data_IF_024140034589
#
_entry.id   IF_024140034589
#
_cell.length_a   1.000
_cell.length_b   1.000
_cell.length_c   1.000
_cell.angle_alpha   90.00
_cell.angle_beta   90.00
_cell.angle_gamma   90.00
#
_symmetry.space_group_name_H-M   'P 1'
#
loop_
_entity.id
_entity.type
_entity.pdbx_description
1 polymer ?
#
# COMPACT_ATOMS: atom_id res chain seq x y z
N UNK A 1 -12.94 -25.10 -4.48
CA UNK A 1 -12.19 -24.54 -4.80
C UNK A 1 -11.53 -24.25 -5.24
N UNK A 2 -11.30 -24.90 -4.71
CA UNK A 2 -10.46 -24.58 -4.57
C UNK A 2 -10.11 -24.05 -5.29
N UNK A 3 -9.90 -24.66 -5.16
CA UNK A 3 -9.22 -23.73 -5.82
C UNK A 3 -9.09 -24.16 -6.50
N UNK A 4 -9.08 -24.76 -6.47
CA UNK A 4 -8.45 -24.13 -6.94
C UNK A 4 -7.85 -24.15 -7.33
N UNK A 5 -7.32 -24.26 -8.08
CA UNK A 5 -6.72 -23.95 -7.81
C UNK A 5 -5.22 -24.34 -7.75
N UNK A 6 -5.61 -23.97 -6.94
CA UNK A 6 -4.37 -23.98 -6.45
C UNK A 6 -3.58 -24.15 -6.36
N UNK A 7 -3.04 -24.53 -6.09
CA UNK A 7 -2.11 -25.06 -5.51
C UNK A 7 -1.45 -25.23 -4.63
N UNK A 8 -1.99 -26.00 -4.25
CA UNK A 8 -1.64 -26.14 -3.20
C UNK A 8 -1.00 -25.21 -2.92
N UNK A 9 -0.50 -25.32 -3.02
CA UNK A 9 0.65 -24.60 -2.32
C UNK A 9 0.61 -23.03 -2.34
N UNK A 10 0.67 -23.15 -3.35
CA UNK A 10 0.27 -21.67 -3.16
C UNK A 10 -1.17 -21.13 -2.48
N UNK A 11 -1.96 -21.91 -2.97
CA UNK A 11 -3.33 -21.76 -2.09
C UNK A 11 -2.80 -21.64 -0.50
N UNK A 12 -2.21 -22.61 -0.04
CA UNK A 12 -1.47 -22.32 1.55
C UNK A 12 -0.86 -21.18 1.45
N UNK A 13 -0.15 -20.64 0.84
CA UNK A 13 0.49 -19.45 1.23
C UNK A 13 -0.16 -18.45 1.18
N UNK A 14 -1.18 -18.21 0.32
CA UNK A 14 -2.58 -17.46 -0.02
C UNK A 14 -3.22 -17.37 1.40
N UNK A 15 -3.67 -18.37 1.96
CA UNK A 15 -4.71 -18.15 3.30
C UNK A 15 -3.46 -17.69 4.46
N UNK A 16 -1.97 -18.26 4.40
CA UNK A 16 -1.14 -17.82 5.40
C UNK A 16 -1.27 -16.33 5.14
N UNK A 17 -1.23 -15.68 3.93
CA UNK A 17 -0.72 -14.30 4.15
C UNK A 17 -1.38 -13.20 5.17
N UNK A 18 0.07 -12.13 5.60
CA UNK A 18 -0.37 -11.56 6.56
C UNK A 18 -0.61 -10.28 5.19
N UNK A 19 -1.88 -9.71 5.90
CA UNK A 19 -1.68 -8.02 5.90
C UNK A 19 -1.06 -6.72 7.05
N UNK A 20 -1.16 -5.93 6.16
CA UNK A 20 0.23 -4.85 6.65
C UNK A 20 -0.29 -3.88 6.27
N UNK A 21 -0.66 -2.52 7.47
CA UNK A 21 -1.25 -1.01 7.03
C UNK A 21 0.09 -0.32 7.13
N UNK A 22 0.39 0.43 6.11
CA UNK A 22 1.18 1.12 6.19
C UNK A 22 1.19 2.59 5.99
N UNK A 23 1.44 3.42 7.28
CA UNK A 23 0.93 4.67 7.41
C UNK A 23 2.29 5.83 6.60
N UNK A 24 2.11 6.64 6.10
CA UNK A 24 2.83 7.36 5.58
C UNK A 24 2.60 8.82 5.41
N UNK A 25 3.26 9.92 5.60
CA UNK A 25 3.12 10.98 6.12
C UNK A 25 3.87 11.66 5.18
N UNK A 26 3.28 12.71 4.34
CA UNK A 26 4.16 13.77 3.77
C UNK A 26 5.17 14.69 4.57
N UNK A 27 6.12 14.97 3.50
CA UNK A 27 6.92 15.91 4.18
C UNK A 27 6.13 17.33 3.29
N UNK A 28 6.81 18.56 4.02
CA UNK A 28 5.94 19.89 3.39
C UNK A 28 6.59 20.01 2.63
N UNK A 29 5.51 20.49 1.52
CA UNK A 29 5.62 20.50 -0.30
C UNK A 29 6.14 19.95 -0.65
N UNK A 30 5.97 18.80 -0.52
CA UNK A 30 6.05 17.55 -1.58
C UNK A 30 5.32 17.36 -2.81
N UNK A 31 4.06 18.27 -2.69
CA UNK A 31 2.94 18.21 -3.87
C UNK A 31 4.21 18.14 -5.48
N UNK A 32 4.78 18.85 -5.60
CA UNK A 32 5.59 18.88 -6.58
C UNK A 32 6.35 17.68 -7.37
N UNK A 33 7.25 16.79 -5.92
CA UNK A 33 7.29 15.00 -5.73
C UNK A 33 6.07 14.39 -6.35
N UNK A 34 5.20 14.55 -6.18
CA UNK A 34 4.36 13.33 -6.01
C UNK A 34 3.65 13.58 -7.55
N UNK A 35 3.89 15.15 -8.68
CA UNK A 35 3.72 15.44 -9.61
C UNK A 35 4.66 14.85 -10.82
N UNK A 36 5.70 15.14 -10.02
CA UNK A 36 7.36 14.26 -11.20
C UNK A 36 7.32 12.95 -10.70
N UNK A 37 6.90 11.93 -9.52
CA UNK A 37 6.97 10.88 -9.93
C UNK A 37 6.13 10.20 -9.62
N UNK A 38 4.36 10.68 -10.18
CA UNK A 38 3.20 10.00 -10.39
C UNK A 38 3.31 8.95 -11.38
N UNK A 39 4.03 8.90 -12.19
CA UNK A 39 3.62 7.93 -13.61
C UNK A 39 4.80 6.08 -12.95
N UNK A 40 5.76 6.62 -11.79
CA UNK A 40 6.48 6.07 -11.61
C UNK A 40 6.09 5.17 -10.73
N UNK A 41 5.10 5.76 -9.67
CA UNK A 41 4.22 5.53 -8.65
C UNK A 41 3.36 4.76 -9.08
N UNK A 42 2.24 4.82 -10.53
CA UNK A 42 1.17 4.21 -10.36
C UNK A 42 2.26 2.75 -11.30
N UNK A 43 3.23 2.96 -11.69
CA UNK A 43 4.00 1.86 -12.61
C UNK A 43 4.49 0.59 -11.52
N UNK A 44 5.01 1.46 -10.48
CA UNK A 44 5.44 0.01 -9.08
C UNK A 44 4.22 -0.47 -8.42
N UNK A 45 2.87 0.41 -8.19
CA UNK A 45 1.91 -0.18 -7.57
C UNK A 45 1.73 -0.89 -8.67
N UNK A 46 1.28 -0.83 -9.98
CA UNK A 46 0.81 -2.00 -11.13
C UNK A 46 1.41 -3.30 -11.10
N UNK A 47 2.72 -2.93 -10.97
CA UNK A 47 3.62 -4.00 -10.88
C UNK A 47 2.97 -5.18 -10.05
N UNK A 48 3.21 -4.20 -8.53
CA UNK A 48 2.99 -4.69 -7.57
C UNK A 48 1.14 -5.38 -6.96
N UNK A 49 0.53 -5.49 -8.05
CA UNK A 49 -0.97 -5.19 -7.66
C UNK A 49 -1.24 -7.30 -7.45
N UNK A 50 -0.29 -8.06 -7.74
CA UNK A 50 -1.03 -9.25 -6.45
C UNK A 50 -0.55 -8.92 -5.22
N UNK A 51 -0.14 -8.55 -4.51
CA UNK A 51 0.15 -7.68 -3.31
C UNK A 51 -0.68 -6.59 -2.54
N UNK A 52 -1.02 -5.98 -3.79
CA UNK A 52 -1.49 -5.06 -2.93
C UNK A 52 -2.97 -4.64 -2.70
N UNK A 53 -3.37 -4.70 -2.09
CA UNK A 53 -4.59 -4.78 -1.10
C UNK A 53 -5.78 -3.59 -1.51
N UNK A 54 -4.67 -2.73 -0.93
CA UNK A 54 -5.36 -0.85 -0.80
C UNK A 54 -4.46 -0.21 -0.58
N UNK A 55 -4.58 0.96 -1.95
CA UNK A 55 -3.62 1.88 -1.67
C UNK A 55 -4.75 3.04 -2.31
N UNK A 56 -3.93 4.47 -1.24
CA UNK A 56 -5.07 5.54 -1.41
C UNK A 56 -3.97 6.81 -0.73
N UNK A 57 -4.35 7.83 -1.62
CA UNK A 57 -3.75 9.52 -0.90
C UNK A 57 -4.37 9.50 0.35
N UNK A 58 -3.87 10.22 1.67
CA UNK A 58 -4.52 10.81 2.77
C UNK A 58 -4.51 12.17 2.16
N UNK A 59 -5.85 12.98 2.52
CA UNK A 59 -6.16 14.26 2.02
C UNK A 59 -6.46 15.06 3.66
N UNK A 60 -6.17 15.96 3.53
CA UNK A 60 -6.19 17.20 4.06
C UNK A 60 -8.11 17.75 4.63
N UNK A 61 -8.69 18.03 5.13
CA UNK A 61 -10.28 17.78 5.68
C UNK A 61 -10.87 18.42 4.66
N UNK A 62 -10.47 19.12 4.04
CA UNK A 62 -11.18 19.87 2.68
C UNK A 62 -10.99 19.27 1.62
N UNK A 63 -10.51 18.41 1.37
CA UNK A 63 -10.09 17.36 0.02
C UNK A 63 -8.76 17.73 -0.78
N UNK A 64 -8.77 19.18 -0.87
CA UNK A 64 -7.41 19.84 -1.57
C UNK A 64 -6.62 19.65 -1.60
N UNK A 65 -5.56 18.81 -0.59
CA UNK A 65 -3.97 18.57 -0.97
C UNK A 65 -3.92 17.57 -0.90
N UNK A 66 -3.14 16.26 -0.91
CA UNK A 66 -2.80 14.90 -0.19
C UNK A 66 -1.87 15.96 1.07
N UNK A 67 -2.03 14.31 2.43
CA UNK A 67 -0.73 15.15 3.28
C UNK A 67 -0.63 13.72 3.50
N UNK A 68 -0.56 12.53 2.91
CA UNK A 68 0.15 11.33 3.32
C UNK A 68 -0.22 10.02 2.39
N UNK A 69 -0.54 9.13 2.85
CA UNK A 69 -0.48 7.74 1.81
C UNK A 69 -1.13 6.68 2.43
N UNK A 70 -1.80 5.59 2.47
CA UNK A 70 -2.15 4.04 3.33
C UNK A 70 -2.35 2.93 2.39
N UNK A 71 -1.50 2.49 2.60
CA UNK A 71 -1.47 1.18 1.62
C UNK A 71 -1.42 0.32 2.87
N UNK A 72 -2.45 -1.08 2.32
CA UNK A 72 -2.35 -2.12 3.13
C UNK A 72 -1.87 -3.37 1.87
N UNK A 73 -1.06 -3.92 2.44
CA UNK A 73 -0.21 -5.08 1.31
C UNK A 73 -0.18 -6.33 2.32
N UNK A 74 -0.47 -7.70 1.59
CA UNK A 74 -0.03 -8.86 1.88
C UNK A 74 1.58 -9.27 1.65
N UNK A 75 1.64 -9.64 3.15
CA UNK A 75 3.36 -9.66 2.73
C UNK A 75 3.10 -11.05 3.99
N UNK A 76 4.80 -11.85 4.07
CA UNK A 76 5.17 -12.66 4.85
C UNK A 76 5.52 -11.84 5.92
N UNK A 77 6.23 -11.17 6.07
CA UNK A 77 7.03 -10.69 7.30
C UNK A 77 6.81 -9.22 7.19
N UNK A 78 7.54 -8.49 8.67
CA UNK A 78 7.52 -6.96 7.98
C UNK A 78 8.53 -6.47 7.64
N UNK A 79 9.71 -7.58 7.06
CA UNK A 79 10.76 -7.32 6.47
C UNK A 79 10.32 -6.89 4.88
N UNK A 80 9.39 -7.76 4.85
CA UNK A 80 8.89 -7.97 3.26
C UNK A 80 8.11 -6.77 2.95
N UNK A 81 7.15 -6.10 4.17
CA UNK A 81 6.58 -5.29 3.92
C UNK A 81 7.51 -3.76 4.03
N UNK A 82 8.28 -3.59 4.54
CA UNK A 82 9.97 -2.50 4.33
C UNK A 82 10.01 -2.28 3.26
N UNK A 83 10.35 -3.96 2.60
CA UNK A 83 11.07 -3.74 0.95
C UNK A 83 10.21 -3.28 0.32
N UNK A 84 8.72 -3.47 0.41
CA UNK A 84 7.67 -2.70 -0.44
C UNK A 84 7.99 -1.56 -0.43
N UNK A 85 8.12 -0.98 0.68
CA UNK A 85 8.24 0.70 1.08
C UNK A 85 8.90 0.92 0.41
N UNK A 86 10.31 0.58 0.81
CA UNK A 86 11.23 1.07 0.40
C UNK A 86 11.87 1.55 -1.25
N UNK A 87 11.12 0.08 -2.12
CA UNK A 87 11.16 0.03 -3.26
C UNK A 87 10.23 1.00 -3.90
N UNK A 88 9.28 1.69 -3.10
CA UNK A 88 8.04 2.87 -3.98
C UNK A 88 9.18 3.79 -4.22
N UNK A 89 8.27 4.48 -5.29
CA UNK A 89 8.72 5.33 -6.27
C UNK A 89 8.44 6.75 -5.26
N UNK A 90 7.29 6.76 -4.86
CA UNK A 90 7.28 8.00 -3.93
C UNK A 90 8.37 8.25 -2.93
N UNK A 91 8.59 7.09 -2.20
CA UNK A 91 9.54 7.03 -1.05
C UNK A 91 10.74 7.27 -1.02
N UNK A 92 10.93 6.70 -2.20
CA UNK A 92 12.53 6.85 -2.80
C UNK A 92 12.96 8.54 -3.43
N UNK A 93 11.25 9.07 -4.10
CA UNK A 93 11.58 10.33 -4.30
C UNK A 93 11.85 11.22 -3.14
N UNK A 94 11.70 10.94 -1.79
CA UNK A 94 12.08 12.14 -0.86
C UNK A 94 10.52 12.62 -0.42
N UNK A 95 9.10 11.87 -1.25
CA UNK A 95 8.03 12.36 -0.82
C UNK A 95 7.69 12.66 0.66
N UNK A 96 7.95 11.11 1.49
CA UNK A 96 7.71 11.38 2.93
C UNK A 96 8.75 11.47 3.89
N UNK A 97 7.83 11.94 5.01
CA UNK A 97 8.86 12.13 6.42
C UNK A 97 9.06 11.40 6.84
N UNK A 98 7.95 10.35 6.95
CA UNK A 98 8.03 9.44 8.37
C UNK A 98 6.74 8.49 7.43
N UNK A 99 7.02 7.20 8.41
CA UNK A 99 5.93 6.13 7.75
C UNK A 99 5.85 5.09 9.40
N UNK A 100 4.93 4.53 8.99
CA UNK A 100 4.39 3.57 10.03
C UNK A 100 4.26 2.18 9.68
N UNK A 101 4.77 0.77 10.39
CA UNK A 101 3.75 -0.76 9.80
C UNK A 101 3.26 -0.94 10.49
N UNK A 102 2.27 -1.46 10.72
CA UNK A 102 0.99 -2.75 11.30
C UNK A 102 0.90 -3.75 10.59
N UNK A 103 0.86 -4.66 11.28
CA UNK A 103 0.38 -6.07 10.93
C UNK A 103 -1.06 -5.23 11.42
N UNK A 104 -2.44 -6.23 10.54
CA UNK A 104 -3.83 -5.85 10.07
C UNK A 104 -4.63 -6.88 9.94
N UNK A 105 -5.35 -7.22 11.15
CA UNK A 105 -6.47 -8.43 11.12
C UNK A 105 -7.99 -7.35 10.38
N UNK A 106 -8.24 -7.90 9.52
CA UNK A 106 -9.44 -7.26 8.83
C UNK A 106 -10.75 -7.89 10.10
N UNK A 107 -11.36 -6.70 10.22
CA UNK A 107 -12.36 -7.03 11.48
C UNK A 107 -13.80 -7.01 10.74
N UNK A 108 -14.07 -6.09 9.34
CA UNK A 108 -14.94 -5.87 8.67
C UNK A 108 -15.01 -5.03 7.56
N UNK A 109 -15.11 -5.74 6.48
CA UNK A 109 -14.85 -4.91 5.05
C UNK A 109 -15.83 -4.68 4.58
N UNK A 110 -16.40 -3.88 3.77
CA UNK A 110 -17.72 -3.22 3.39
C UNK A 110 -17.65 -2.19 2.22
N UNK A 111 -17.43 -2.66 1.27
CA UNK A 111 -16.79 -1.51 0.29
C UNK A 111 -18.11 -0.61 -0.37
N UNK A 112 -19.22 -1.14 -0.32
CA UNK A 112 -20.25 -0.34 -1.16
C UNK A 112 -20.35 0.93 -0.39
N UNK A 113 -19.81 1.11 0.42
CA UNK A 113 -19.63 2.36 1.56
C UNK A 113 -19.00 3.99 1.09
N UNK A 114 -17.88 3.11 -0.23
CA UNK A 114 -17.53 4.41 -0.73
C UNK A 114 -17.59 4.25 -1.82
N UNK A 115 -18.54 3.52 -2.71
CA UNK A 115 -18.61 3.35 -4.31
C UNK A 115 -19.26 4.72 -5.04
#
# INVERSE_FOLDING_TARGET
>A
MLDRGLPANSTSSREKAMLWVIHLLDKADSGPLRVAHLEAHKDYLHRMDPVCFFTGPLQSDDGSRNVGSLWIISANSRVEAQAFVEGEAFFQAGVFQSYQIHRLRMGHFHPELVS
#
